data_IF_620828934179
#
_entry.id   IF_620828934179
#
_cell.length_a   1.000
_cell.length_b   1.000
_cell.length_c   1.000
_cell.angle_alpha   90.00
_cell.angle_beta   90.00
_cell.angle_gamma   90.00
#
_symmetry.space_group_name_H-M   'P 1'
#
loop_
_entity.id
_entity.type
_entity.pdbx_description
1 polymer ?
#
# COMPACT_ATOMS: atom_id res chain seq x y z
N UNK A 1 -5.21 20.36 0.36
CA UNK A 1 -4.52 19.77 1.16
C UNK A 1 -2.93 19.32 0.86
N UNK A 2 -1.98 19.15 1.80
CA UNK A 2 -0.86 18.49 1.44
C UNK A 2 -1.23 17.09 1.00
N UNK A 3 -0.07 16.74 0.08
CA UNK A 3 -0.25 15.64 -0.96
C UNK A 3 0.71 14.69 -0.13
N UNK A 4 -0.17 13.18 -0.05
CA UNK A 4 0.30 11.83 -0.02
C UNK A 4 0.31 11.07 -1.24
N UNK A 5 1.64 10.59 -1.37
CA UNK A 5 1.79 10.10 -2.33
C UNK A 5 2.11 8.31 -1.59
N UNK A 6 1.15 7.44 -2.05
CA UNK A 6 1.27 5.83 -1.53
C UNK A 6 1.56 4.67 -2.24
N UNK A 7 2.98 4.20 -2.49
CA UNK A 7 3.27 3.38 -3.08
C UNK A 7 2.46 1.77 -2.82
N UNK A 8 1.98 0.75 -3.15
CA UNK A 8 1.22 0.00 -2.50
C UNK A 8 1.60 -1.01 -3.72
N UNK A 9 1.68 -2.90 -2.94
CA UNK A 9 1.39 -3.62 -3.66
C UNK A 9 0.12 -4.43 -3.89
N UNK A 10 -1.16 -3.70 -2.81
CA UNK A 10 -2.26 -4.54 -2.94
C UNK A 10 -3.01 -4.00 -3.72
N UNK A 11 -4.29 -3.72 -4.30
CA UNK A 11 -4.70 -3.54 -5.23
C UNK A 11 -6.30 -2.51 -4.25
N UNK A 12 -6.33 -1.89 -4.25
CA UNK A 12 -7.33 -1.19 -3.95
C UNK A 12 -8.76 -1.59 -3.95
N UNK A 13 -9.17 -2.29 -4.89
CA UNK A 13 -10.48 -2.62 -4.99
C UNK A 13 -10.50 -3.92 -4.66
N UNK A 14 -9.20 -4.49 -4.34
CA UNK A 14 -9.68 -6.45 -4.44
C UNK A 14 -9.83 -6.29 -2.36
N UNK A 15 -9.17 -6.61 -1.54
CA UNK A 15 -9.64 -6.53 0.41
C UNK A 15 -9.59 -5.24 0.50
N UNK A 16 -10.78 -5.34 1.39
CA UNK A 16 -10.59 -3.91 2.62
C UNK A 16 -9.81 -4.13 3.48
N UNK A 17 -8.38 -3.72 3.43
CA UNK A 17 -7.70 -4.07 4.17
C UNK A 17 -6.87 -2.32 5.19
N UNK A 18 -5.62 -2.69 5.68
CA UNK A 18 -5.02 -1.86 6.61
C UNK A 18 -4.83 -0.49 5.29
N UNK A 19 -4.33 -0.54 4.45
CA UNK A 19 -4.49 0.57 3.50
C UNK A 19 -5.54 1.03 3.16
N UNK A 20 -6.65 0.45 2.62
CA UNK A 20 -7.71 0.80 2.51
C UNK A 20 -7.95 1.97 3.85
N UNK A 21 -8.19 1.15 5.00
CA UNK A 21 -8.65 1.48 5.93
C UNK A 21 -7.99 2.79 6.76
N UNK A 22 -6.63 3.10 6.54
CA UNK A 22 -5.79 4.02 6.79
C UNK A 22 -5.97 5.46 6.12
N UNK A 23 -5.87 4.96 4.64
CA UNK A 23 -5.62 6.13 3.44
C UNK A 23 -7.52 6.73 3.76
N UNK A 24 -8.62 6.04 3.83
CA UNK A 24 -9.63 6.59 3.87
C UNK A 24 -9.85 7.94 4.64
N UNK A 25 -9.01 7.36 6.17
CA UNK A 25 -9.17 8.26 7.24
C UNK A 25 -8.18 9.46 7.25
N UNK A 26 -7.23 9.13 6.93
CA UNK A 26 -5.99 10.59 6.35
C UNK A 26 -6.39 11.03 5.00
N UNK A 27 -7.42 10.41 4.37
CA UNK A 27 -8.15 11.96 3.08
C UNK A 27 -9.12 12.49 3.68
N UNK A 28 -8.98 12.55 5.13
CA UNK A 28 -9.86 14.11 5.61
C UNK A 28 -8.82 15.49 5.55
N UNK A 29 -7.29 14.92 5.62
CA UNK A 29 -6.39 15.69 5.48
C UNK A 29 -5.00 16.10 4.42
N UNK A 30 -5.11 14.75 3.65
CA UNK A 30 -4.27 14.68 2.75
C UNK A 30 -4.88 14.66 1.53
N UNK A 31 -4.63 15.61 0.42
CA UNK A 31 -4.99 14.67 -1.25
C UNK A 31 -4.49 13.07 -1.65
N UNK A 32 -4.49 12.00 -1.36
CA UNK A 32 -4.07 10.95 -1.72
C UNK A 32 -3.81 10.47 -3.17
N UNK A 33 -2.57 10.36 -3.44
CA UNK A 33 -2.35 9.99 -4.78
C UNK A 33 -2.21 7.96 -4.71
N UNK A 34 -2.76 7.28 -4.73
CA UNK A 34 -2.78 5.45 -3.97
C UNK A 34 -1.72 4.83 -5.36
N UNK A 35 -0.78 4.31 -5.94
CA UNK A 35 0.04 3.99 -6.81
C UNK A 35 0.10 2.82 -6.50
N UNK A 36 -0.74 2.15 -7.24
CA UNK A 36 -0.58 0.42 -7.14
C UNK A 36 0.83 -0.33 -8.15
N UNK A 37 1.06 -1.36 -8.23
CA UNK A 37 1.80 -1.76 -9.38
C UNK A 37 1.11 -2.21 -10.16
N UNK A 38 1.88 -2.08 -11.73
CA UNK A 38 1.67 -2.39 -12.72
C UNK A 38 0.58 -3.38 -13.33
N UNK A 39 -0.31 -2.99 -14.23
CA UNK A 39 -1.33 -4.13 -14.90
C UNK A 39 -0.30 -4.09 -16.66
N UNK A 40 -0.21 -5.66 -16.72
CA UNK A 40 -0.02 -5.93 -18.24
C UNK A 40 -0.80 -5.62 -19.03
N UNK A 41 -0.26 -4.44 -19.92
CA UNK A 41 -1.41 -3.80 -20.95
C UNK A 41 -0.48 -3.76 -22.58
N UNK A 42 -1.32 -4.37 -23.67
CA UNK A 42 -0.63 -4.44 -24.64
C UNK A 42 -0.86 -2.77 -25.43
N UNK A 43 0.27 -2.62 -26.19
CA UNK A 43 0.66 -0.76 -26.68
C UNK A 43 1.29 -0.06 -25.89
N UNK A 44 1.21 1.26 -26.36
CA UNK A 44 1.60 2.06 -25.47
C UNK A 44 1.44 2.66 -24.09
N UNK A 45 2.77 2.21 -22.76
CA UNK A 45 2.47 2.75 -21.50
C UNK A 45 1.39 3.97 -21.31
N UNK A 46 0.44 3.57 -20.08
CA UNK A 46 -0.13 4.72 -19.88
C UNK A 46 -0.53 4.66 -18.16
N UNK A 47 -0.82 5.88 -17.85
CA UNK A 47 -1.24 5.76 -16.35
C UNK A 47 -2.69 6.16 -16.11
N UNK A 48 -3.41 5.04 -15.89
CA UNK A 48 -5.25 4.92 -15.60
C UNK A 48 -5.05 5.74 -13.92
N UNK A 49 -5.85 7.17 -13.84
CA UNK A 49 -6.34 7.94 -12.69
C UNK A 49 -8.01 7.34 -12.35
N UNK A 50 -8.11 6.85 -11.41
CA UNK A 50 -9.43 7.16 -10.89
C UNK A 50 -9.84 7.53 -9.55
N UNK A 51 -10.44 8.16 -9.68
CA UNK A 51 -11.22 8.54 -8.12
C UNK A 51 -12.13 8.06 -7.19
N UNK A 52 -11.66 7.30 -6.04
CA UNK A 52 -12.62 6.09 -5.45
C UNK A 52 -13.24 6.29 -4.37
N UNK A 53 -12.48 7.43 -3.46
CA UNK A 53 -13.18 8.74 -2.80
C UNK A 53 -13.04 9.95 -2.57
N UNK A 54 -13.74 10.73 -1.75
CA UNK A 54 -12.88 11.82 -1.36
C UNK A 54 -11.51 12.30 -1.05
N UNK A 55 -10.74 13.00 -2.17
CA UNK A 55 -9.36 12.96 -1.82
C UNK A 55 -8.88 11.81 -1.86
N UNK A 56 -9.08 10.62 -2.69
CA UNK A 56 -8.30 9.18 -3.13
C UNK A 56 -8.34 9.33 -4.33
N UNK A 57 -7.47 9.39 -5.14
CA UNK A 57 -7.01 8.82 -6.70
C UNK A 57 -6.47 7.39 -6.44
N UNK A 58 -6.78 6.50 -6.82
CA UNK A 58 -5.90 5.58 -7.63
C UNK A 58 -5.31 6.01 -8.94
N UNK A 59 -3.69 5.60 -8.62
CA UNK A 59 -3.17 5.74 -10.13
C UNK A 59 -2.17 4.41 -10.61
N UNK A 60 -2.94 3.67 -10.97
CA UNK A 60 -2.99 2.21 -11.90
C UNK A 60 -1.84 2.60 -13.40
N UNK A 61 -0.37 2.49 -13.22
CA UNK A 61 0.29 1.82 -14.40
C UNK A 61 -0.25 0.97 -14.87
N UNK A 62 -0.65 1.25 -16.22
CA UNK A 62 -0.16 -0.36 -17.33
C UNK A 62 0.76 0.01 -18.45
N UNK A 63 1.24 -1.04 -18.88
CA UNK A 63 2.93 -0.87 -19.04
C UNK A 63 2.61 -2.79 -19.89
N UNK A 64 3.48 -2.68 -21.56
CA UNK A 64 3.64 -4.11 -22.18
C UNK A 64 4.69 -4.04 -21.26
N UNK A 65 5.18 -4.74 -20.28
CA UNK A 65 6.33 -5.27 -19.81
C UNK A 65 6.00 -6.46 -18.96
N UNK A 66 6.08 -7.89 -18.92
CA UNK A 66 5.68 -9.01 -18.86
C UNK A 66 6.68 -9.01 -17.22
N UNK A 67 7.29 -8.10 -15.87
CA UNK A 67 7.89 -8.39 -15.00
C UNK A 67 6.55 -7.82 -13.75
N UNK A 68 6.82 -8.66 -12.95
CA UNK A 68 5.88 -8.60 -11.71
C UNK A 68 6.12 -7.62 -10.70
N UNK A 69 5.09 -6.67 -10.12
CA UNK A 69 4.64 -5.24 -9.16
C UNK A 69 5.96 -4.61 -9.88
N UNK A 70 6.68 -3.83 -8.69
CA UNK A 70 7.41 -2.89 -9.36
C UNK A 70 9.15 -3.80 -9.71
N UNK A 71 9.25 -4.47 -10.26
CA UNK A 71 10.14 -4.95 -10.77
C UNK A 71 11.55 -4.03 -11.56
N UNK A 72 12.73 -4.55 -11.66
CA UNK A 72 13.35 -3.36 -11.97
C UNK A 72 13.52 -2.78 -13.94
N UNK A 73 12.70 -4.12 -14.55
CA UNK A 73 12.43 -3.76 -15.86
C UNK A 73 11.32 -2.35 -15.68
N UNK A 74 10.19 -2.40 -14.92
CA UNK A 74 9.25 -1.83 -14.92
C UNK A 74 9.92 -0.29 -14.68
N UNK A 75 11.00 0.09 -13.80
CA UNK A 75 10.79 1.52 -13.25
C UNK A 75 11.34 2.47 -14.30
N UNK A 76 11.59 2.13 -15.41
CA UNK A 76 11.88 3.39 -16.32
C UNK A 76 10.77 3.88 -17.10
N UNK A 77 10.06 3.16 -17.32
CA UNK A 77 8.48 3.60 -17.65
C UNK A 77 7.70 3.96 -16.65
N UNK A 78 7.80 3.29 -15.73
CA UNK A 78 6.96 4.01 -14.45
C UNK A 78 7.90 5.28 -14.06
N UNK A 79 9.18 5.49 -14.01
CA UNK A 79 9.52 7.20 -13.89
C UNK A 79 8.93 8.24 -14.95
N UNK A 80 8.89 7.65 -16.27
CA UNK A 80 8.19 8.17 -16.91
C UNK A 80 6.61 8.42 -16.80
N UNK A 81 6.00 7.39 -16.21
CA UNK A 81 4.51 8.31 -16.21
C UNK A 81 4.34 8.66 -14.99
N UNK A 82 5.28 8.53 -13.93
CA UNK A 82 4.68 9.18 -12.55
C UNK A 82 5.88 10.44 -12.41
N UNK A 83 6.32 10.93 -13.90
CA UNK A 83 7.29 12.36 -13.17
C UNK A 83 6.25 13.35 -13.39
N UNK A 84 4.61 13.47 -13.63
CA UNK A 84 4.06 14.63 -13.17
C UNK A 84 2.47 14.34 -12.53
N UNK A 85 3.30 13.32 -11.37
CA UNK A 85 2.43 12.86 -10.69
C UNK A 85 1.53 14.06 -9.95
N UNK A 86 2.45 14.99 -9.49
CA UNK A 86 2.00 16.48 -8.32
C UNK A 86 3.20 17.58 -9.27
N UNK A 87 2.43 18.30 -8.99
CA UNK A 87 3.03 19.58 -9.92
C UNK A 87 4.79 19.80 -9.11
N UNK A 88 5.03 20.86 -10.37
CA UNK A 88 6.51 21.11 -9.65
C UNK A 88 6.43 22.21 -8.71
N UNK A 89 7.72 21.85 -7.61
CA UNK A 89 8.01 22.07 -6.41
C UNK A 89 6.59 21.41 -5.24
N UNK A 90 6.07 20.95 -5.19
CA UNK A 90 5.15 19.76 -4.61
C UNK A 90 5.91 19.46 -3.34
N UNK A 91 6.01 19.35 -2.12
CA UNK A 91 6.69 18.60 -1.11
C UNK A 91 5.90 17.33 -0.49
N UNK A 92 5.65 16.22 -1.22
CA UNK A 92 4.84 15.13 -0.95
C UNK A 92 5.19 14.63 0.40
N UNK A 93 4.62 13.73 1.54
CA UNK A 93 4.64 12.95 2.26
C UNK A 93 4.58 11.56 1.38
N UNK A 94 5.29 10.82 1.06
CA UNK A 94 5.68 9.30 0.89
C UNK A 94 5.44 8.37 1.54
N UNK A 95 4.57 7.30 0.99
CA UNK A 95 3.98 6.60 1.95
C UNK A 95 4.38 4.96 1.31
N UNK A 96 5.19 3.82 1.73
CA UNK A 96 5.67 2.70 1.19
C UNK A 96 4.84 1.84 1.94
N UNK A 97 4.04 0.56 1.76
CA UNK A 97 3.87 -0.24 1.74
C UNK A 97 4.60 -1.34 1.36
N UNK A 98 5.03 -1.33 0.36
CA UNK A 98 6.43 -2.11 -0.32
C UNK A 98 7.94 -1.13 -0.78
N UNK A 99 8.85 -1.81 -0.20
CA UNK A 99 10.15 -1.54 -0.32
C UNK A 99 10.33 -1.64 -1.85
N UNK A 100 9.94 -2.61 -2.77
CA UNK A 100 9.82 -2.96 -4.52
C UNK A 100 9.82 -1.47 -4.92
N UNK A 101 9.09 -0.63 -4.47
CA UNK A 101 8.89 0.70 -4.97
C UNK A 101 9.89 1.90 -4.97
N UNK A 102 10.83 1.53 -3.55
CA UNK A 102 11.94 2.63 -2.93
C UNK A 102 12.41 3.54 -4.23
N UNK A 103 12.84 2.54 -5.84
CA UNK A 103 13.57 3.35 -6.48
C UNK A 103 12.45 4.75 -7.46
N UNK A 104 11.48 4.15 -7.11
CA UNK A 104 10.23 5.51 -7.38
C UNK A 104 10.91 6.79 -6.82
N UNK A 105 11.17 6.99 -5.42
CA UNK A 105 11.14 8.28 -4.90
C UNK A 105 12.04 8.85 -5.37
N UNK A 106 13.36 8.30 -6.89
CA UNK A 106 14.43 9.62 -7.00
C UNK A 106 13.15 10.75 -8.07
N UNK A 107 13.39 11.91 -8.43
CA UNK A 107 12.31 12.96 -9.09
C UNK A 107 11.50 13.46 -7.85
N UNK A 108 10.86 12.69 -6.96
CA UNK A 108 10.52 13.31 -6.05
C UNK A 108 11.25 13.60 -5.00
N UNK A 109 10.77 14.84 -4.37
CA UNK A 109 11.39 16.00 -3.17
C UNK A 109 10.52 15.52 -1.87
N UNK A 110 10.38 14.35 -1.19
CA UNK A 110 9.78 14.17 -0.26
C UNK A 110 9.72 14.85 0.99
N UNK A 111 8.50 15.43 1.70
CA UNK A 111 8.81 16.50 3.03
C UNK A 111 9.21 14.99 4.00
N UNK A 112 8.68 13.98 3.71
CA UNK A 112 8.49 12.99 4.96
C UNK A 112 8.47 11.47 4.46
N UNK A 113 8.91 10.28 4.50
CA UNK A 113 9.26 9.60 3.93
C UNK A 113 8.54 8.47 5.07
N UNK A 114 7.65 7.45 5.03
CA UNK A 114 6.75 6.80 5.96
C UNK A 114 7.44 4.91 5.40
N UNK A 115 7.28 4.12 5.98
CA UNK A 115 7.52 3.14 5.73
C UNK A 115 6.22 2.52 6.96
N UNK A 116 5.50 1.68 6.17
CA UNK A 116 4.77 0.67 7.02
C UNK A 116 4.59 -0.63 6.43
N UNK A 117 5.34 -1.15 7.09
CA UNK A 117 5.59 -2.48 7.12
C UNK A 117 4.44 -3.57 7.79
N UNK A 118 3.66 -3.97 7.01
CA UNK A 118 2.78 -4.78 7.39
C UNK A 118 2.69 -6.28 7.21
N UNK A 119 3.27 -6.78 6.54
CA UNK A 119 4.53 -7.96 6.30
C UNK A 119 5.63 -8.26 6.36
N UNK A 120 6.50 -9.28 6.26
CA UNK A 120 7.69 -9.69 6.48
C UNK A 120 8.12 -10.30 4.77
N UNK A 121 7.55 -9.32 3.91
CA UNK A 121 7.71 -9.13 2.39
C UNK A 121 8.89 -10.17 2.24
N UNK A 122 9.95 -10.34 2.21
CA UNK A 122 11.66 -10.90 2.32
C UNK A 122 11.15 -13.14 2.61
N UNK A 123 9.88 -12.88 3.55
CA UNK A 123 9.93 -13.82 3.81
C UNK A 123 9.22 -14.79 2.84
N UNK A 124 8.28 -14.35 2.00
CA UNK A 124 7.46 -15.20 0.90
C UNK A 124 8.47 -15.93 -0.22
N UNK A 125 7.48 -17.12 -0.78
CA UNK A 125 8.99 -18.29 -1.22
C UNK A 125 9.05 -17.50 -2.95
N UNK A 126 8.10 -16.45 -3.32
CA UNK A 126 8.87 -16.26 -4.21
C UNK A 126 9.43 -14.47 -4.38
N UNK A 127 9.86 -14.27 -3.15
CA UNK A 127 10.43 -12.79 -2.76
C UNK A 127 11.48 -12.63 -3.81
N UNK A 128 11.40 -10.99 -4.49
CA UNK A 128 12.33 -10.49 -5.53
C UNK A 128 13.80 -10.32 -4.25
N UNK A 129 14.98 -10.68 -4.81
CA UNK A 129 16.46 -10.91 -4.45
C UNK A 129 16.54 -9.17 -3.81
N UNK A 130 15.99 -7.97 -4.39
CA UNK A 130 16.46 -6.90 -4.51
C UNK A 130 15.48 -6.25 -2.93
N UNK A 131 14.33 -7.39 -2.62
CA UNK A 131 13.27 -6.99 -1.21
C UNK A 131 14.45 -6.65 -0.27
N UNK A 132 15.31 -7.48 0.10
CA UNK A 132 16.37 -6.82 1.42
C UNK A 132 16.99 -6.00 1.23
N UNK A 133 17.75 -5.47 0.22
CA UNK A 133 18.20 -4.45 -0.17
C UNK A 133 17.72 -3.30 0.14
N UNK A 134 16.39 -3.58 -0.68
CA UNK A 134 15.41 -1.94 -0.86
C UNK A 134 14.97 -2.30 0.60
N UNK A 135 14.44 -3.10 1.42
CA UNK A 135 14.19 -2.43 2.70
C UNK A 135 14.97 -2.31 3.75
N UNK A 136 16.67 -2.39 3.60
CA UNK A 136 17.32 -1.84 4.66
C UNK A 136 17.85 -0.77 3.77
N UNK A 137 17.62 -0.16 2.65
CA UNK A 137 17.55 1.12 2.11
C UNK A 137 16.61 2.12 2.91
N UNK A 138 15.60 1.59 2.72
CA UNK A 138 13.91 1.99 3.15
C UNK A 138 14.08 2.43 4.73
N UNK A 139 14.48 1.64 5.34
CA UNK A 139 14.68 1.51 6.96
C UNK A 139 15.78 3.04 7.03
N UNK A 140 16.57 3.14 6.62
CA UNK A 140 17.76 4.31 6.52
C UNK A 140 17.35 5.72 6.33
N UNK A 141 16.46 5.52 4.96
CA UNK A 141 15.73 6.77 4.68
C UNK A 141 14.48 7.23 5.28
N UNK A 142 13.33 6.15 5.83
CA UNK A 142 12.25 7.04 6.64
C UNK A 142 12.73 7.88 7.37
N UNK A 143 11.78 8.46 7.79
CA UNK A 143 11.14 9.57 8.57
C UNK A 143 10.52 8.41 10.09
N UNK A 144 10.31 7.69 9.73
CA UNK A 144 9.17 7.16 10.41
C UNK A 144 8.71 5.30 10.14
N UNK A 145 8.77 4.64 10.92
CA UNK A 145 8.10 2.91 10.39
C UNK A 145 7.13 2.68 11.61
N UNK A 146 6.25 1.84 11.05
CA UNK A 146 5.17 1.83 10.99
C UNK A 146 5.18 0.14 11.09
N UNK A 147 4.74 -0.95 12.23
CA UNK A 147 4.52 -2.21 11.91
C UNK A 147 3.11 -2.94 12.03
N UNK A 148 3.15 -3.95 11.51
CA UNK A 148 1.50 -4.35 11.37
C UNK A 148 1.18 -4.98 12.78
N UNK A 149 2.19 -5.39 13.36
CA UNK A 149 2.43 -6.73 14.79
C UNK A 149 3.82 -6.64 15.01
N UNK A 150 3.38 -7.25 16.44
CA UNK A 150 4.40 -7.28 17.55
C UNK A 150 5.89 -8.15 16.84
N UNK A 151 5.41 -8.76 15.87
CA UNK A 151 6.93 -9.30 15.56
C UNK A 151 7.80 -8.89 14.20
N UNK A 152 6.79 -8.39 13.66
CA UNK A 152 7.35 -7.21 12.84
C UNK A 152 8.42 -5.88 14.15
N UNK A 153 7.33 -5.67 14.82
CA UNK A 153 8.26 -4.58 15.77
C UNK A 153 9.67 -5.07 15.93
N UNK A 154 9.59 -6.76 16.64
CA UNK A 154 10.72 -6.87 16.91
C UNK A 154 11.85 -6.93 16.15
N UNK A 155 11.50 -7.45 14.85
CA UNK A 155 12.66 -7.39 13.76
C UNK A 155 13.37 -6.13 13.53
N UNK A 156 12.17 -5.11 13.63
CA UNK A 156 12.39 -3.83 12.71
C UNK A 156 13.22 -2.36 13.97
N UNK A 157 12.29 -3.08 15.30
CA UNK A 157 12.93 -1.89 16.44
C UNK A 157 14.54 -1.18 16.38
N UNK A 158 15.18 -2.23 16.12
CA UNK A 158 17.15 -2.12 16.25
C UNK A 158 17.27 -1.80 15.00
N UNK A 159 16.79 -1.57 13.74
CA UNK A 159 17.09 -0.78 12.87
C UNK A 159 16.53 0.34 12.46
N UNK A 160 15.44 0.83 13.65
CA UNK A 160 15.07 2.13 12.90
C UNK A 160 14.67 2.31 13.97
N UNK A 161 15.49 3.97 14.79
CA UNK A 161 15.20 4.78 15.99
C UNK A 161 13.58 5.10 16.26
N UNK A 162 12.93 5.29 14.90
CA UNK A 162 11.64 6.01 14.95
C UNK A 162 10.29 4.91 14.17
N UNK A 163 10.36 3.54 15.14
CA UNK A 163 9.54 2.74 14.66
C UNK A 163 8.43 2.40 15.72
N UNK A 164 7.52 2.36 15.74
CA UNK A 164 6.18 2.17 16.23
C UNK A 164 5.35 0.41 15.75
N UNK A 165 4.59 0.15 16.80
CA UNK A 165 3.80 -1.27 16.19
C UNK A 165 2.63 -0.79 16.51
N UNK A 166 2.00 -0.55 15.33
CA UNK A 166 0.43 -0.53 15.19
C UNK A 166 -0.48 -1.85 14.74
N UNK A 167 -0.67 -2.71 15.72
CA UNK A 167 -1.07 -4.14 15.16
C UNK A 167 -2.45 -3.70 14.28
N UNK A 168 -2.36 -4.74 13.18
CA UNK A 168 -3.97 -4.66 12.87
C UNK A 168 -5.05 -5.09 13.69
N UNK A 169 -6.11 -3.74 13.14
CA UNK A 169 -7.25 -4.01 14.16
C UNK A 169 -8.83 -4.36 12.99
N UNK A 170 -9.91 -4.18 13.76
CA UNK A 170 -10.85 -4.26 13.02
C UNK A 170 -11.71 -3.00 12.67
N UNK A 171 -12.35 -2.57 11.82
CA UNK A 171 -13.40 -1.51 12.02
C UNK A 171 -14.73 -2.18 12.82
N UNK A 172 -14.76 -1.51 14.13
CA UNK A 172 -15.60 -2.15 15.44
C UNK A 172 -16.85 -1.86 14.64
N UNK A 173 -17.50 -0.78 14.19
CA UNK A 173 -18.66 -0.21 13.60
C UNK A 173 -19.17 -1.25 12.48
N UNK A 174 -18.15 -1.95 11.57
CA UNK A 174 -18.81 -2.87 11.10
C UNK A 174 -18.82 -4.09 11.15
N UNK A 175 -17.85 -4.48 12.19
CA UNK A 175 -17.91 -5.97 12.62
C UNK A 175 -19.40 -6.26 13.61
N UNK A 176 -19.68 -4.94 14.14
CA UNK A 176 -20.78 -5.24 15.42
C UNK A 176 -21.98 -5.32 14.64
N UNK A 177 -22.16 -5.38 13.82
CA UNK A 177 -23.64 -6.03 13.33
C UNK A 177 -23.45 -7.60 12.91
N UNK A 178 -22.29 -7.84 13.48
CA UNK A 178 -22.68 -9.52 13.67
C UNK A 178 -23.04 -10.00 15.09
N UNK A 179 -23.05 -9.19 15.96
CA UNK A 179 -23.71 -9.15 17.37
C UNK A 179 -25.04 -9.50 16.86
N UNK A 180 -25.59 -8.77 15.83
CA UNK A 180 -27.51 -8.78 15.53
C UNK A 180 -27.29 -10.10 15.08
N UNK A 181 -28.08 -11.03 15.61
CA UNK A 181 -28.25 -12.25 15.21
C UNK A 181 -29.66 -12.62 14.46
N UNK A 182 -30.59 -11.59 14.06
CA UNK A 182 -31.34 -11.46 12.52
C UNK A 182 -30.27 -10.65 11.81
N UNK A 183 -29.41 -10.46 11.65
CA UNK A 183 -28.50 -10.19 10.35
C UNK A 183 -27.75 -11.68 10.41
N UNK A 184 -28.30 -11.97 8.54
CA UNK A 184 -27.28 -12.91 7.59
C UNK A 184 -27.05 -12.85 6.41
N UNK A 185 -26.05 -13.17 6.04
CA UNK A 185 -25.54 -13.11 4.90
C UNK A 185 -26.18 -13.85 3.95
N UNK A 186 -27.10 -13.23 2.94
CA UNK A 186 -27.79 -14.23 2.27
C UNK A 186 -27.09 -15.35 0.99
N UNK A 187 -25.57 -14.92 0.82
CA UNK A 187 -24.73 -16.39 0.32
C UNK A 187 -24.83 -17.52 1.63
N UNK A 188 -25.10 -17.43 2.51
CA UNK A 188 -24.79 -18.39 3.66
C UNK A 188 -26.34 -18.60 4.34
N UNK A 189 -27.62 -18.17 4.45
CA UNK A 189 -29.23 -18.48 4.21
C UNK A 189 -28.94 -20.20 4.30
N UNK A 190 -28.50 -20.78 3.41
CA UNK A 190 -28.52 -21.96 2.85
C UNK A 190 -27.98 -22.98 3.50
N UNK A 191 -27.24 -22.54 4.75
CA UNK A 191 -26.24 -23.64 5.51
C UNK A 191 -26.59 -23.55 6.85
N UNK A 192 -26.80 -24.45 7.46
CA UNK A 192 -27.39 -24.81 9.02
C UNK A 192 -26.44 -24.58 9.85
N UNK A 193 -26.45 -23.50 11.00
CA UNK A 193 -25.49 -23.76 11.94
C UNK A 193 -25.36 -24.83 12.40
N UNK A 194 -23.69 -25.52 13.05
CA UNK A 194 -23.08 -24.26 13.37
C UNK A 194 -22.16 -23.94 12.52
N UNK A 195 -21.98 -23.13 11.44
CA UNK A 195 -21.20 -22.38 10.20
C UNK A 195 -19.82 -21.96 11.03
N UNK A 196 -18.32 -23.05 10.56
CA UNK A 196 -17.17 -22.60 10.10
C UNK A 196 -16.68 -22.27 8.61
N UNK A 197 -16.23 -20.88 8.77
CA UNK A 197 -15.33 -20.52 7.38
C UNK A 197 -13.93 -20.60 7.94
N UNK A 198 -13.58 -20.68 6.60
CA UNK A 198 -12.14 -20.28 6.12
C UNK A 198 -12.03 -19.15 4.84
N UNK A 199 -11.08 -18.38 4.95
CA UNK A 199 -10.82 -17.23 3.63
C UNK A 199 -9.27 -17.16 3.93
#
# INVERSE_FOLDING_TARGET
MPTLIVFCHLRWDFVFQRPQHLMTRLAEHYDILFVEEPVYSEGQAYLKKTAVAPNITVCQPHTAIHAPGFHDDQLPTLHTLLADLVPEGTLPVVWFYTPMALPLLQGLNPSKIVYDCMDELAMFKNAPKQLLQRESALLNMADVVFTGGPSLYQSKRDRHANAHCFSSSVDAKHFRQAQDRAISHPGQAHIPPPRLGFY
#
